data_IF_312372898106
#
_entry.id   IF_312372898106
#
_cell.length_a   1.000
_cell.length_b   1.000
_cell.length_c   1.000
_cell.angle_alpha   90.00
_cell.angle_beta   90.00
_cell.angle_gamma   90.00
#
_symmetry.space_group_name_H-M   'P 1'
#
loop_
_entity.id
_entity.type
_entity.pdbx_description
1 polymer ?
#
# COMPACT_ATOMS: atom_id res chain seq x y z
N UNK A 1 -10.26 -12.36 16.47
CA UNK A 1 -11.50 -11.25 16.03
C UNK A 1 -11.31 -11.24 14.20
N UNK A 2 -12.25 -12.07 13.94
CA UNK A 2 -12.38 -12.00 12.33
C UNK A 2 -12.17 -11.01 11.52
N UNK A 3 -11.70 -10.80 10.48
CA UNK A 3 -12.04 -9.64 10.02
C UNK A 3 -12.09 -10.04 7.94
N UNK A 4 -12.74 -11.56 8.23
CA UNK A 4 -12.74 -12.07 6.95
C UNK A 4 -14.21 -11.73 6.42
N UNK A 5 -15.34 -11.86 7.02
CA UNK A 5 -16.52 -11.89 6.62
C UNK A 5 -16.67 -11.14 5.66
N UNK A 6 -16.16 -9.51 6.25
CA UNK A 6 -16.99 -7.95 5.31
C UNK A 6 -16.22 -8.31 4.03
N UNK A 7 -14.97 -8.88 3.22
CA UNK A 7 -14.83 -8.55 2.24
C UNK A 7 -15.95 -9.82 1.51
N UNK A 8 -15.75 -11.29 1.74
CA UNK A 8 -16.33 -12.18 1.18
C UNK A 8 -17.91 -11.67 1.14
N UNK A 9 -18.85 -11.46 1.96
CA UNK A 9 -20.12 -10.53 2.35
C UNK A 9 -20.02 -9.79 0.24
N UNK A 10 -19.17 -8.67 1.09
CA UNK A 10 -19.31 -7.37 -0.19
C UNK A 10 -19.01 -7.77 -1.44
N UNK A 11 -17.78 -9.01 -1.85
CA UNK A 11 -17.65 -9.31 -3.14
C UNK A 11 -18.93 -10.47 -3.14
N UNK A 12 -19.80 -11.26 -2.76
CA UNK A 12 -21.12 -11.61 -2.83
C UNK A 12 -21.95 -10.56 -3.65
N UNK A 13 -22.47 -9.93 -2.73
CA UNK A 13 -23.19 -8.38 -3.23
C UNK A 13 -22.93 -7.78 -4.40
N UNK A 14 -21.33 -7.72 -4.85
CA UNK A 14 -21.05 -7.37 -5.86
C UNK A 14 -21.40 -8.07 -6.94
N UNK A 15 -21.25 -9.22 -7.37
CA UNK A 15 -21.59 -10.50 -8.01
C UNK A 15 -23.24 -10.21 -8.08
N UNK A 16 -23.96 -10.39 -7.22
CA UNK A 16 -25.55 -10.01 -7.38
C UNK A 16 -25.45 -8.66 -8.06
N UNK A 17 -24.80 -7.35 -7.58
CA UNK A 17 -25.01 -6.24 -8.11
C UNK A 17 -24.55 -5.75 -9.90
N UNK A 18 -23.81 -6.95 -10.18
CA UNK A 18 -23.14 -6.91 -11.65
C UNK A 18 -24.63 -7.87 -12.10
N UNK A 19 -24.88 -8.91 -11.70
CA UNK A 19 -25.89 -9.76 -12.29
C UNK A 19 -27.58 -9.15 -12.76
N UNK A 20 -27.47 -8.36 -11.30
CA UNK A 20 -29.01 -7.35 -11.85
C UNK A 20 -28.55 -6.16 -13.13
N UNK A 21 -27.31 -5.41 -12.51
CA UNK A 21 -27.72 -4.73 -13.73
C UNK A 21 -27.61 -4.97 -15.51
N UNK A 22 -26.42 -6.08 -15.40
CA UNK A 22 -26.97 -7.02 -16.56
C UNK A 22 -28.24 -7.06 -17.30
N UNK A 23 -28.91 -7.27 -16.09
CA UNK A 23 -30.93 -7.65 -16.50
C UNK A 23 -31.19 -6.64 -16.84
N UNK A 24 -30.89 -5.40 -16.67
CA UNK A 24 -31.85 -4.15 -16.95
C UNK A 24 -31.12 -3.37 -17.78
N UNK A 25 -30.07 -3.66 -18.34
CA UNK A 25 -29.64 -2.60 -19.18
C UNK A 25 -28.89 -1.15 -18.67
N UNK A 26 -28.15 -0.94 -17.41
CA UNK A 26 -27.29 -0.39 -16.43
C UNK A 26 -26.33 -0.26 -16.93
N UNK A 27 -25.89 0.11 -18.24
CA UNK A 27 -24.17 0.25 -18.29
C UNK A 27 -23.20 1.28 -17.35
N UNK A 28 -23.59 1.86 -16.76
CA UNK A 28 -23.46 3.02 -16.25
C UNK A 28 -22.91 2.23 -14.62
N UNK A 29 -23.45 1.55 -13.82
CA UNK A 29 -23.11 0.72 -13.16
C UNK A 29 -21.89 -0.43 -13.11
N UNK A 30 -22.81 -1.04 -14.47
CA UNK A 30 -21.11 -2.11 -15.22
C UNK A 30 -20.40 -1.42 -15.48
N UNK A 31 -20.03 -0.07 -15.72
CA UNK A 31 -18.99 0.71 -16.20
C UNK A 31 -18.12 0.94 -14.47
N UNK A 32 -18.65 1.35 -13.56
CA UNK A 32 -18.06 1.82 -12.16
C UNK A 32 -17.65 0.45 -11.46
N UNK A 33 -18.57 -0.72 -11.74
CA UNK A 33 -18.14 -2.01 -11.14
C UNK A 33 -16.83 -2.34 -11.66
N UNK A 34 -16.94 -2.20 -12.93
CA UNK A 34 -15.70 -2.77 -13.86
C UNK A 34 -14.48 -1.84 -13.59
N UNK A 35 -14.58 -0.30 -13.06
CA UNK A 35 -13.26 0.19 -12.49
C UNK A 35 -12.60 0.14 -11.51
N UNK A 36 -14.23 0.28 -10.15
CA UNK A 36 -13.77 -0.24 -8.81
C UNK A 36 -12.67 -1.70 -9.05
N UNK A 37 -13.11 -2.85 -9.88
CA UNK A 37 -12.36 -4.31 -9.68
C UNK A 37 -11.22 -4.03 -10.14
N UNK A 38 -10.85 -3.36 -11.30
CA UNK A 38 -9.66 -2.48 -11.82
C UNK A 38 -8.52 -2.23 -10.87
N UNK A 39 -9.37 -1.47 -10.05
CA UNK A 39 -8.77 -0.40 -9.31
C UNK A 39 -8.59 -1.39 -7.97
N UNK A 40 -8.98 -2.09 -7.64
CA UNK A 40 -8.54 -3.20 -6.52
C UNK A 40 -7.77 -4.49 -6.84
N UNK A 41 -7.61 -4.57 -8.11
CA UNK A 41 -6.41 -5.41 -8.73
C UNK A 41 -5.17 -4.60 -8.73
N UNK A 42 -5.27 -3.50 -9.05
CA UNK A 42 -4.49 -2.76 -9.17
C UNK A 42 -3.32 -2.55 -7.48
N UNK A 43 -4.65 -1.72 -6.81
CA UNK A 43 -3.93 -1.76 -5.27
C UNK A 43 -3.76 -2.92 -5.09
N UNK A 44 -3.93 -4.24 -5.07
CA UNK A 44 -3.38 -5.52 -4.71
C UNK A 44 -2.06 -5.61 -5.13
N UNK A 45 -1.56 -5.62 -6.05
CA UNK A 45 -0.37 -6.01 -6.77
C UNK A 45 0.51 -5.19 -6.41
N UNK A 46 0.03 -3.85 -6.52
CA UNK A 46 1.40 -3.21 -6.07
C UNK A 46 1.88 -2.48 -5.13
N UNK A 47 0.92 -3.17 -4.21
CA UNK A 47 1.26 -2.71 -2.60
C UNK A 47 1.65 -4.07 -2.26
N UNK A 48 1.76 -5.45 -3.01
CA UNK A 48 2.53 -6.55 -3.12
C UNK A 48 3.79 -6.33 -3.55
N UNK A 49 4.22 -5.52 -4.44
CA UNK A 49 5.29 -5.46 -5.60
C UNK A 49 5.98 -4.55 -4.10
N UNK A 50 5.34 -3.81 -3.82
CA UNK A 50 6.11 -2.68 -2.47
C UNK A 50 7.25 -3.50 -1.78
N UNK A 51 6.00 -3.98 -0.97
CA UNK A 51 6.91 -4.95 -0.12
C UNK A 51 7.78 -6.23 -0.26
N UNK A 52 7.32 -7.03 -1.71
CA UNK A 52 8.52 -7.70 -2.19
C UNK A 52 9.70 -7.26 -2.25
N UNK A 53 9.37 -5.89 -2.80
CA UNK A 53 11.37 -4.94 -3.35
C UNK A 53 11.81 -4.78 -1.97
N UNK A 54 11.32 -3.95 -1.01
CA UNK A 54 11.99 -4.19 0.56
C UNK A 54 12.54 -5.56 0.79
N UNK A 55 11.39 -6.74 0.66
CA UNK A 55 11.85 -8.30 1.06
C UNK A 55 13.07 -8.84 0.35
N UNK A 56 13.14 -8.10 -1.04
CA UNK A 56 14.51 -8.55 -1.84
C UNK A 56 15.49 -7.69 -1.55
N UNK A 57 15.17 -6.29 -1.27
CA UNK A 57 16.52 -5.75 -0.79
C UNK A 57 17.46 -6.40 0.63
N UNK A 58 16.61 -6.75 1.76
CA UNK A 58 16.43 -7.50 2.85
C UNK A 58 17.67 -8.52 2.99
N UNK A 59 17.23 -9.51 1.45
CA UNK A 59 17.16 -10.84 1.77
C UNK A 59 18.99 -10.65 0.69
N UNK A 60 19.22 -9.60 -0.01
CA UNK A 60 20.54 -9.48 -0.55
C UNK A 60 21.48 -9.12 0.53
N UNK A 61 21.05 -8.27 1.61
CA UNK A 61 21.69 -7.71 2.80
C UNK A 61 21.26 -9.36 3.31
N UNK A 62 21.19 -10.00 3.64
CA UNK A 62 20.86 -11.30 4.95
C UNK A 62 22.09 -11.97 4.34
N UNK A 63 21.73 -11.97 2.79
CA UNK A 63 22.97 -13.10 2.32
C UNK A 63 24.77 -12.15 2.86
N UNK A 64 24.70 -11.06 2.72
CA UNK A 64 25.90 -10.59 3.29
C UNK A 64 26.11 -10.37 4.25
N UNK A 65 25.26 -11.17 5.56
CA UNK A 65 25.45 -11.06 7.07
C UNK A 65 24.57 -10.53 7.85
N UNK A 66 23.27 -9.78 7.33
CA UNK A 66 22.72 -8.51 8.20
C UNK A 66 22.19 -8.94 9.05
N UNK A 67 21.51 -10.20 9.06
CA UNK A 67 20.79 -10.30 10.03
C UNK A 67 19.79 -10.28 10.45
N UNK A 68 18.81 -9.83 9.71
CA UNK A 68 17.43 -9.08 9.57
C UNK A 68 16.88 -9.98 10.06
N UNK A 69 15.01 -9.84 10.95
CA UNK A 69 14.37 -10.55 10.89
C UNK A 69 13.32 -10.05 9.61
N UNK A 70 12.36 -10.59 9.66
CA UNK A 70 11.10 -10.62 8.73
C UNK A 70 10.09 -10.75 9.32
N UNK A 71 8.84 -9.28 9.59
CA UNK A 71 7.35 -10.20 9.96
C UNK A 71 6.34 -9.28 9.06
N UNK A 72 5.51 -9.97 9.04
CA UNK A 72 5.07 -9.38 7.75
C UNK A 72 3.04 -9.58 8.81
N UNK A 73 2.07 -8.62 8.44
CA UNK A 73 0.93 -8.96 9.00
C UNK A 73 0.07 -8.55 8.05
N UNK A 74 -1.24 -9.11 8.01
CA UNK A 74 -1.69 -8.87 6.49
C UNK A 74 -3.16 -8.03 7.53
N UNK A 75 -4.35 -7.13 7.12
CA UNK A 75 -5.05 -6.60 7.39
C UNK A 75 -5.03 -5.75 8.20
N UNK A 76 -3.78 -4.53 7.93
CA UNK A 76 -3.25 -3.94 9.27
C UNK A 76 -3.83 -2.51 9.28
N UNK A 77 -4.29 -1.70 10.22
CA UNK A 77 -4.79 -0.40 10.49
C UNK A 77 -3.58 0.40 10.08
N UNK A 78 -3.56 1.34 9.75
CA UNK A 78 -2.98 2.66 10.07
C UNK A 78 -3.06 3.73 9.47
N UNK A 79 -2.66 5.30 9.88
CA UNK A 79 -3.25 6.81 9.32
C UNK A 79 -1.61 7.22 8.45
N UNK A 80 -2.45 7.62 7.53
CA UNK A 80 -2.27 8.71 6.81
C UNK A 80 -2.93 9.72 6.73
N UNK A 81 -2.17 11.11 6.93
CA UNK A 81 -2.93 12.17 7.31
C UNK A 81 -4.38 11.97 7.72
N UNK A 82 -5.14 12.77 7.61
CA UNK A 82 -6.69 12.37 8.26
C UNK A 82 -7.26 10.93 7.74
N UNK A 83 -7.11 9.98 6.98
CA UNK A 83 -7.15 9.06 6.49
C UNK A 83 -6.66 7.74 7.54
N UNK A 84 -7.52 6.56 7.22
CA UNK A 84 -7.34 5.34 8.14
C UNK A 84 -6.78 4.54 6.88
N UNK A 85 -6.01 3.57 6.76
CA UNK A 85 -5.42 2.87 5.36
C UNK A 85 -5.74 1.39 6.36
N UNK A 86 -6.10 0.46 4.85
CA UNK A 86 -6.44 -1.18 5.43
C UNK A 86 -5.24 -2.13 4.58
N UNK A 87 -4.35 -2.81 5.11
CA UNK A 87 -3.15 -3.39 4.48
C UNK A 87 -2.15 -4.17 4.79
N UNK A 88 -1.29 -4.33 4.12
CA UNK A 88 -0.05 -4.93 4.35
C UNK A 88 0.79 -4.57 5.60
N UNK A 89 1.10 -4.81 6.82
CA UNK A 89 2.51 -4.42 7.09
C UNK A 89 3.81 -5.32 7.02
N UNK A 90 4.70 -4.63 6.72
CA UNK A 90 6.33 -5.40 6.74
C UNK A 90 6.99 -4.93 7.97
N UNK A 91 7.63 -5.55 8.78
CA UNK A 91 8.70 -5.25 9.89
C UNK A 91 9.75 -5.83 9.49
N UNK A 92 11.01 -5.00 9.53
CA UNK A 92 12.35 -5.19 9.32
C UNK A 92 13.40 -5.20 10.27
N UNK A 93 13.50 -6.31 11.06
CA UNK A 93 14.24 -5.69 12.69
C UNK A 93 15.70 -5.98 12.83
N UNK A 94 16.77 -5.38 13.54
CA UNK A 94 18.07 -5.68 13.97
C UNK A 94 17.95 -5.02 14.85
N UNK A 95 18.34 -5.97 16.28
CA UNK A 95 18.66 -5.86 17.36
C UNK A 95 17.16 -4.83 17.91
N UNK A 96 17.40 -3.56 18.35
CA UNK A 96 17.07 -2.59 18.54
C UNK A 96 16.39 -1.74 17.67
N UNK A 97 16.76 -1.87 16.07
CA UNK A 97 16.00 -1.37 15.31
C UNK A 97 15.24 -2.12 14.26
N UNK A 98 14.33 -1.46 14.02
CA UNK A 98 12.92 -1.56 13.36
C UNK A 98 12.81 -0.62 12.33
N UNK A 99 12.56 -1.08 11.16
CA UNK A 99 11.90 -0.31 9.76
C UNK A 99 10.58 -0.50 9.70
N UNK A 100 9.62 0.14 9.93
CA UNK A 100 8.02 -0.89 9.30
C UNK A 100 7.73 -0.01 7.67
N UNK A 101 7.24 -0.87 7.24
CA UNK A 101 6.52 -0.44 6.17
C UNK A 101 5.27 -1.26 6.27
N UNK A 102 4.43 -0.13 6.15
CA UNK A 102 2.74 -0.27 5.77
C UNK A 102 2.03 0.25 4.25
N UNK A 103 1.22 0.00 3.61
CA UNK A 103 0.82 0.07 1.92
C UNK A 103 -0.85 -0.72 2.61
N UNK A 104 -2.02 0.30 1.76
CA UNK A 104 -2.90 -0.17 2.00
C UNK A 104 -3.76 1.26 1.65
N UNK A 105 -5.13 1.23 1.55
CA UNK A 105 -5.83 2.19 0.93
C UNK A 105 -7.27 1.90 2.10
N UNK A 106 -8.10 3.04 2.29
CA UNK A 106 -9.58 3.01 2.73
C UNK A 106 -10.48 1.71 2.43
N UNK A 107 -10.92 1.02 3.33
CA UNK A 107 -12.24 0.18 2.66
C UNK A 107 -13.37 0.32 2.98
N UNK A 108 -13.68 1.06 3.61
CA UNK A 108 -14.90 1.74 3.54
C UNK A 108 -15.55 3.16 3.93
N UNK A 109 -16.43 3.71 3.99
CA UNK A 109 -16.85 5.73 3.60
C UNK A 109 -15.81 5.96 4.60
N UNK A 110 -16.20 5.23 6.35
CA UNK A 110 -15.65 6.00 7.19
C UNK A 110 -13.76 5.97 7.42
N UNK A 111 -13.13 5.20 6.67
CA UNK A 111 -11.93 5.56 6.52
C UNK A 111 -11.33 6.51 5.70
N UNK A 112 -12.04 7.27 4.90
CA UNK A 112 -11.96 8.42 4.32
C UNK A 112 -11.39 7.93 2.74
N UNK A 113 -10.65 8.38 2.31
CA UNK A 113 -10.05 8.75 0.76
C UNK A 113 -8.54 9.01 0.49
N UNK A 114 -8.23 8.18 -0.11
CA UNK A 114 -6.24 8.54 -0.49
C UNK A 114 -6.45 9.91 -1.02
N UNK A 115 -5.93 10.74 -0.92
CA UNK A 115 -5.60 12.63 -1.23
C UNK A 115 -4.59 12.19 -2.82
N UNK A 116 -4.88 13.42 -3.77
CA UNK A 116 -3.67 13.41 -4.58
C UNK A 116 -3.73 12.14 -5.69
N UNK A 117 -5.65 11.75 -5.94
CA UNK A 117 -5.34 11.11 -7.20
C UNK A 117 -4.65 9.74 -6.99
N UNK A 118 -4.21 9.20 -5.52
CA UNK A 118 -3.71 8.10 -5.40
C UNK A 118 -4.65 7.04 -5.35
N UNK A 119 -4.06 5.51 -5.56
CA UNK A 119 -4.66 4.17 -5.40
C UNK A 119 -4.32 3.89 -4.08
N UNK A 120 -3.61 4.30 -3.44
CA UNK A 120 -2.96 3.64 -2.37
C UNK A 120 -1.99 4.41 -1.87
N UNK A 121 -2.20 4.39 -0.42
CA UNK A 121 -0.83 4.91 0.23
C UNK A 121 0.24 4.14 0.80
N UNK A 122 1.15 4.04 1.27
CA UNK A 122 2.42 3.84 2.00
C UNK A 122 3.02 4.74 3.05
N UNK A 123 3.60 3.81 3.97
CA UNK A 123 4.12 4.87 5.03
C UNK A 123 5.08 4.10 5.35
N UNK A 124 6.92 4.80 5.62
CA UNK A 124 7.87 4.09 6.01
C UNK A 124 8.51 4.48 6.77
N UNK A 125 8.68 3.86 8.16
CA UNK A 125 9.15 4.73 9.55
C UNK A 125 10.42 4.14 10.04
N UNK A 126 10.49 4.67 10.68
CA UNK A 126 12.01 3.93 11.39
C UNK A 126 11.75 3.92 13.17
N UNK A 127 12.19 2.89 13.79
CA UNK A 127 12.23 2.73 15.19
C UNK A 127 12.88 4.01 15.48
N UNK A 128 12.65 4.96 16.78
CA UNK A 128 13.06 6.33 16.85
C UNK A 128 13.76 6.88 16.25
N UNK A 129 13.16 7.09 15.16
CA UNK A 129 13.24 8.38 13.89
C UNK A 129 12.38 8.61 13.39
N UNK A 130 11.80 9.49 13.35
CA UNK A 130 10.08 9.67 12.88
C UNK A 130 10.60 10.55 11.60
N UNK A 131 12.08 11.45 11.26
CA UNK A 131 11.97 12.35 10.47
C UNK A 131 13.00 11.06 9.07
N UNK A 132 13.62 10.32 9.81
CA UNK A 132 13.66 9.64 8.30
C UNK A 132 12.51 8.78 7.38
N UNK A 133 11.25 8.52 8.05
CA UNK A 133 10.46 8.11 7.53
C UNK A 133 9.74 8.63 6.30
N UNK A 134 9.41 8.24 5.01
CA UNK A 134 8.94 8.70 4.10
C UNK A 134 7.21 8.05 3.99
N UNK A 135 6.41 8.85 3.28
CA UNK A 135 5.14 8.83 2.87
C UNK A 135 4.90 7.78 1.31
N UNK A 136 4.36 7.54 0.57
CA UNK A 136 4.05 6.94 -0.80
C UNK A 136 2.69 6.97 -1.52
N UNK A 137 3.11 7.32 -2.05
CA UNK A 137 1.82 7.33 -3.14
C UNK A 137 1.52 6.64 -4.43
N UNK A 138 0.69 5.86 -4.41
CA UNK A 138 0.67 5.10 -5.56
C UNK A 138 -0.42 6.02 -6.59
N UNK A 139 -0.09 6.36 -7.84
CA UNK A 139 -0.77 6.75 -8.74
C UNK A 139 -1.05 5.94 -9.86
N UNK A 140 -1.90 6.17 -10.39
CA UNK A 140 -2.62 5.27 -11.68
C UNK A 140 -2.45 6.41 -12.88
N UNK A 141 -1.63 5.22 -13.55
CA UNK A 141 -1.30 5.71 -14.80
C UNK A 141 -1.71 5.27 -16.10
N UNK A 142 -2.41 6.22 -16.74
CA UNK A 142 -3.13 5.94 -18.37
C UNK A 142 -2.44 5.00 -19.26
N UNK A 143 -1.19 5.48 -19.50
CA UNK A 143 -0.26 4.83 -20.47
C UNK A 143 0.83 3.87 -19.92
N UNK A 144 1.20 4.17 -18.79
CA UNK A 144 2.17 3.12 -18.31
C UNK A 144 1.18 2.66 -16.58
N UNK A 145 1.56 1.29 -16.43
CA UNK A 145 1.18 0.97 -15.50
C UNK A 145 1.19 1.80 -13.57
N UNK A 146 0.56 1.90 -12.79
CA UNK A 146 0.15 2.47 -11.83
C UNK A 146 1.51 2.44 -11.15
N UNK A 147 2.42 3.57 -10.28
CA UNK A 147 3.47 3.74 -10.09
C UNK A 147 3.49 4.55 -8.81
N UNK A 148 4.44 3.77 -7.98
CA UNK A 148 4.94 5.02 -6.65
C UNK A 148 5.59 6.10 -6.90
N UNK A 149 4.62 6.94 -6.05
CA UNK A 149 5.78 8.18 -6.03
C UNK A 149 6.00 7.86 -4.38
N UNK A 150 7.04 8.91 -4.22
CA UNK A 150 7.16 8.78 -2.14
C UNK A 150 7.11 10.82 -2.57
N UNK A 151 6.28 11.31 -0.98
CA UNK A 151 5.47 12.06 -1.27
C UNK A 151 6.69 13.53 -0.45
N UNK A 152 6.90 14.53 -0.93
CA UNK A 152 7.50 15.63 0.18
C UNK A 152 7.34 15.98 0.84
N UNK A 153 7.78 15.81 2.11
CA UNK A 153 7.41 16.57 3.42
C UNK A 153 6.52 17.70 3.57
N UNK A 154 7.20 18.30 2.92
CA UNK A 154 7.56 20.17 2.91
C UNK A 154 6.51 20.55 1.84
N UNK A 155 6.59 19.92 0.64
CA UNK A 155 5.66 19.86 -0.76
C UNK A 155 5.07 19.37 -0.91
N UNK A 156 3.96 18.54 -0.40
CA UNK A 156 2.63 17.61 -0.69
C UNK A 156 2.40 17.29 -2.39
N UNK A 157 2.83 18.98 -2.94
CA UNK A 157 2.60 18.50 -4.43
C UNK A 157 3.59 18.25 -5.10
N UNK A 158 4.78 18.11 -4.99
CA UNK A 158 6.58 17.69 -5.26
C UNK A 158 6.15 16.05 -5.29
N UNK A 159 6.63 15.53 -6.24
CA UNK A 159 6.60 14.11 -5.99
C UNK A 159 7.60 13.38 -6.89
N UNK A 160 8.55 12.46 -6.64
CA UNK A 160 9.58 11.79 -7.11
C UNK A 160 9.14 10.48 -7.29
N UNK A 161 9.40 9.96 -8.10
CA UNK A 161 8.82 8.13 -8.59
C UNK A 161 9.71 7.45 -7.40
N UNK A 162 9.07 6.70 -7.10
CA UNK A 162 10.00 5.69 -6.37
C UNK A 162 11.11 4.68 -6.90
N UNK A 163 12.07 5.43 -6.42
CA UNK A 163 13.60 4.18 -7.23
C UNK A 163 14.18 3.38 -6.20
N UNK A 164 14.70 2.22 -6.29
CA UNK A 164 15.38 1.34 -5.98
C UNK A 164 16.70 2.00 -5.17
N UNK A 165 17.28 3.63 -5.04
CA UNK A 165 17.59 3.73 -3.84
C UNK A 165 17.02 4.35 -2.91
N UNK A 166 15.70 4.90 -3.09
CA UNK A 166 15.14 4.99 -1.99
C UNK A 166 14.78 3.89 -0.77
N UNK A 167 14.52 2.78 -1.42
CA UNK A 167 14.58 1.78 -0.56
C UNK A 167 15.58 1.17 0.54
N UNK A 168 16.91 1.22 -0.88
CA UNK A 168 18.68 0.69 -0.16
C UNK A 168 18.49 1.69 0.97
N UNK A 169 18.45 3.13 0.65
CA UNK A 169 19.00 4.62 1.76
C UNK A 169 18.05 3.79 3.28
N UNK A 170 16.84 3.87 3.00
CA UNK A 170 15.89 3.07 4.73
C UNK A 170 16.59 1.82 5.02
N UNK A 171 17.15 0.76 4.26
CA UNK A 171 17.63 -0.35 4.61
C UNK A 171 19.29 0.03 5.16
N UNK A 172 19.71 0.87 5.01
CA UNK A 172 21.15 1.30 5.07
C UNK A 172 20.94 1.89 6.44
N UNK A 173 19.72 3.00 6.64
CA UNK A 173 19.55 3.29 8.11
C UNK A 173 19.57 2.80 9.12
N UNK A 174 18.67 1.62 8.72
CA UNK A 174 18.35 0.20 9.63
C UNK A 174 19.58 -0.39 10.18
N UNK A 175 20.81 -0.35 9.62
CA UNK A 175 21.86 -1.17 9.43
C UNK A 175 23.11 -0.42 9.75
N UNK A 176 22.84 0.81 10.05
CA UNK A 176 23.63 2.15 10.84
C UNK A 176 23.11 1.79 12.39
#
# INVERSE_FOLDING_TARGET
MEVGGFDEEYERMMREARERASGVGRGDVLDYLDLKAANDAARTRWVEWLLECFTAVAGELNRAGAGLTLARTEAHRFRVGTSTMVGPRLVLRRGVRALTIEAGWPRGPRDGIVRGGGLASASITHFGDARAGDELLLVPDAQTESRWFVIDKENPAARAELQPQHLRRHLARLLA
#
